data_IF_699287033133
#
_entry.id   IF_699287033133
#
_cell.length_a   1.000
_cell.length_b   1.000
_cell.length_c   1.000
_cell.angle_alpha   90.00
_cell.angle_beta   90.00
_cell.angle_gamma   90.00
#
_symmetry.space_group_name_H-M   'P 1'
#
loop_
_entity.id
_entity.type
_entity.pdbx_description
1 polymer ?
#
# COMPACT_ATOMS: atom_id res chain seq x y z
N UNK A 1 -19.59 -1.67 1.89
CA UNK A 1 -18.64 -1.15 1.10
C UNK A 1 -18.45 -0.41 0.45
N UNK A 2 -17.14 0.42 0.21
CA UNK A 2 -16.91 1.40 -0.47
C UNK A 2 -17.54 1.26 -2.35
N UNK A 3 -16.92 -0.30 -2.58
CA UNK A 3 -17.18 -0.40 -3.86
C UNK A 3 -18.77 -0.59 -3.73
N UNK A 4 -19.32 -0.05 -4.93
CA UNK A 4 -20.46 -0.30 -5.50
C UNK A 4 -20.88 -2.28 -6.13
N UNK A 5 -21.61 -2.71 -5.91
CA UNK A 5 -22.15 -3.98 -6.52
C UNK A 5 -22.54 -4.07 -7.96
N UNK A 6 -22.75 -3.04 -8.63
CA UNK A 6 -22.73 -2.54 -10.12
C UNK A 6 -21.81 -1.57 -10.92
N UNK A 7 -20.50 -1.39 -10.52
CA UNK A 7 -19.56 -0.63 -11.28
C UNK A 7 -18.47 -2.17 -11.63
N UNK A 8 -18.23 -1.30 -12.39
CA UNK A 8 -16.36 -2.05 -12.91
C UNK A 8 -15.50 -1.22 -12.17
N UNK A 9 -14.42 -1.65 -11.76
CA UNK A 9 -12.82 -1.39 -11.39
C UNK A 9 -12.31 -1.68 -12.21
N UNK A 10 -11.18 -0.79 -12.65
CA UNK A 10 -10.02 -0.64 -13.90
C UNK A 10 -8.88 0.10 -12.29
N UNK A 11 -7.79 -0.79 -12.35
CA UNK A 11 -6.95 -0.33 -11.79
C UNK A 11 -5.52 -0.26 -12.55
N UNK A 12 -5.14 0.77 -12.84
CA UNK A 12 -4.41 1.81 -14.07
C UNK A 12 -3.27 1.22 -13.61
N UNK A 13 -2.09 0.58 -14.27
CA UNK A 13 -0.69 0.25 -13.49
C UNK A 13 0.31 1.49 -13.43
N UNK A 14 0.46 2.54 -14.02
CA UNK A 14 1.18 3.98 -14.40
C UNK A 14 1.39 4.11 -12.82
N UNK A 15 0.86 4.39 -12.09
CA UNK A 15 0.84 5.13 -10.63
C UNK A 15 1.59 4.87 -10.22
N UNK A 16 2.47 3.34 -10.07
CA UNK A 16 3.96 3.02 -9.28
C UNK A 16 4.92 3.30 -9.06
N UNK A 17 5.94 3.88 -10.19
CA UNK A 17 6.49 4.24 -10.61
C UNK A 17 6.56 5.53 -11.55
N UNK A 18 5.33 6.30 -11.22
CA UNK A 18 5.12 7.79 -12.00
C UNK A 18 5.29 7.87 -13.10
N UNK A 19 4.21 8.55 -14.08
CA UNK A 19 3.86 8.46 -15.63
C UNK A 19 5.02 8.28 -16.39
N UNK A 20 4.83 7.40 -17.26
CA UNK A 20 5.52 6.96 -18.23
C UNK A 20 6.69 7.92 -19.06
N UNK A 21 6.05 9.12 -18.79
CA UNK A 21 7.26 10.09 -19.27
C UNK A 21 8.60 10.69 -18.41
N UNK A 22 8.30 10.19 -17.07
CA UNK A 22 9.17 10.50 -16.00
C UNK A 22 9.69 9.13 -15.82
N UNK A 23 9.53 7.92 -16.03
CA UNK A 23 10.37 6.71 -16.15
C UNK A 23 10.91 7.24 -17.84
N UNK A 24 11.00 7.61 -18.94
CA UNK A 24 11.41 7.55 -19.87
C UNK A 24 12.55 8.60 -20.31
N UNK A 25 12.56 9.86 -19.22
CA UNK A 25 13.83 11.30 -18.88
C UNK A 25 14.96 10.78 -17.61
N UNK A 26 14.54 9.77 -17.14
CA UNK A 26 15.57 9.32 -16.16
C UNK A 26 15.81 7.97 -15.96
N UNK A 27 16.35 7.09 -16.14
CA UNK A 27 17.01 6.29 -15.50
C UNK A 27 16.14 5.67 -14.06
N UNK A 28 15.64 5.97 -13.48
CA UNK A 28 14.49 5.67 -12.22
C UNK A 28 14.41 4.29 -11.87
N UNK A 29 14.20 4.29 -10.47
CA UNK A 29 14.90 3.17 -9.92
C UNK A 29 13.19 2.33 -10.47
N UNK A 30 13.04 1.45 -11.06
CA UNK A 30 11.64 0.45 -11.17
C UNK A 30 11.26 0.75 -10.11
N UNK A 31 10.35 0.23 -8.97
CA UNK A 31 10.21 -0.13 -8.09
C UNK A 31 8.94 -1.37 -7.93
N UNK A 32 9.09 -2.55 -7.24
CA UNK A 32 8.47 -3.70 -7.00
C UNK A 32 7.26 -3.53 -6.05
N UNK A 33 5.99 -3.92 -6.41
CA UNK A 33 5.10 -4.11 -5.49
C UNK A 33 4.95 -5.63 -4.58
N UNK A 34 5.29 -5.14 -3.41
CA UNK A 34 4.85 -6.70 -2.71
C UNK A 34 3.68 -6.51 -1.33
N UNK A 35 3.27 -7.56 -1.28
CA UNK A 35 2.14 -7.47 -0.22
C UNK A 35 2.74 -7.08 1.49
N UNK A 36 2.39 -6.32 2.23
CA UNK A 36 2.77 -6.48 3.54
C UNK A 36 2.92 -8.04 4.34
N UNK A 37 2.44 -8.81 3.83
CA UNK A 37 2.20 -10.36 4.70
C UNK A 37 3.66 -10.88 4.14
N UNK A 38 3.99 -10.70 2.86
CA UNK A 38 4.73 -11.47 2.28
C UNK A 38 6.11 -10.59 2.67
N UNK A 39 6.11 -9.33 2.72
CA UNK A 39 7.62 -8.90 3.37
C UNK A 39 8.07 -9.39 4.71
N UNK A 40 6.84 -9.37 5.45
CA UNK A 40 7.11 -9.79 6.85
C UNK A 40 7.53 -11.43 6.62
N UNK A 41 7.08 -12.35 6.34
CA UNK A 41 7.25 -13.99 5.78
C UNK A 41 8.94 -13.92 5.33
N UNK A 42 9.00 -12.75 4.13
CA UNK A 42 10.58 -12.81 3.58
C UNK A 42 11.68 -12.43 4.89
N UNK A 43 11.18 -11.86 5.81
CA UNK A 43 11.74 -11.31 6.92
C UNK A 43 13.09 -10.20 6.70
N UNK A 44 12.26 -9.48 5.47
CA UNK A 44 12.38 -8.05 4.89
C UNK A 44 12.22 -6.84 5.98
N UNK A 45 11.01 -6.82 6.65
CA UNK A 45 10.62 -6.17 7.94
C UNK A 45 10.50 -6.91 9.38
N UNK A 46 11.19 -6.32 10.62
CA UNK A 46 10.83 -6.72 11.43
C UNK A 46 9.28 -6.35 11.84
N UNK A 47 8.91 -7.48 12.81
CA UNK A 47 7.50 -7.67 12.95
C UNK A 47 6.46 -6.59 13.67
N UNK A 48 7.45 -6.24 14.92
CA UNK A 48 7.19 -4.36 15.45
C UNK A 48 7.20 -3.27 14.48
N UNK A 49 7.86 -3.12 13.25
CA UNK A 49 7.59 -1.96 12.02
C UNK A 49 6.29 -2.82 11.30
N UNK A 50 6.19 -3.64 11.26
CA UNK A 50 4.88 -4.32 9.96
C UNK A 50 3.47 -4.24 11.34
N UNK A 51 3.63 -4.43 12.63
CA UNK A 51 2.65 -3.91 13.29
C UNK A 51 2.38 -2.45 13.51
N UNK A 52 3.33 -2.04 13.15
CA UNK A 52 3.30 -0.29 12.92
C UNK A 52 3.18 0.49 11.77
N UNK A 53 3.20 -0.23 10.80
CA UNK A 53 2.90 -0.20 9.29
C UNK A 53 1.05 -0.32 9.08
N UNK A 54 0.73 -1.80 10.05
CA UNK A 54 -1.05 -1.87 9.77
C UNK A 54 -1.64 -0.70 10.78
N UNK A 55 -0.85 -0.62 11.96
CA UNK A 55 -1.89 0.34 13.08
C UNK A 55 -1.75 1.95 11.83
N UNK A 56 -0.33 2.25 11.36
CA UNK A 56 -0.63 3.83 10.81
C UNK A 56 -1.39 3.89 9.75
N UNK A 57 -1.50 2.51 8.57
CA UNK A 57 -2.56 2.34 7.17
C UNK A 57 -4.25 2.44 7.96
N UNK A 58 -4.59 2.19 9.07
CA UNK A 58 -5.62 1.53 9.27
C UNK A 58 -6.06 3.03 10.20
N UNK A 59 -5.16 3.76 10.82
CA UNK A 59 -5.64 4.91 10.94
C UNK A 59 -5.82 5.82 10.44
N UNK A 60 -4.46 6.19 9.21
CA UNK A 60 -5.20 6.75 7.68
C UNK A 60 -6.49 7.04 6.89
N UNK A 61 -7.18 5.39 7.38
CA UNK A 61 -8.33 4.92 6.78
C UNK A 61 -9.50 5.57 7.66
N UNK A 62 -8.82 5.74 8.69
CA UNK A 62 -9.94 6.62 10.27
C UNK A 62 -10.14 7.87 9.75
N UNK A 63 -9.05 8.48 9.50
CA UNK A 63 -8.72 9.95 9.64
C UNK A 63 -9.83 10.62 8.49
N UNK A 64 -9.79 10.12 7.83
CA UNK A 64 -11.00 10.18 5.70
C UNK A 64 -12.43 9.83 6.67
N UNK A 65 -12.41 9.12 7.60
CA UNK A 65 -13.99 8.29 7.80
C UNK A 65 -14.22 6.73 6.73
N UNK A 66 -12.70 6.40 6.64
CA UNK A 66 -12.90 4.44 6.01
C UNK A 66 -12.43 4.13 6.64
N UNK A 67 -13.72 2.75 7.24
CA UNK A 67 -13.11 1.73 7.97
C UNK A 67 -12.91 0.11 7.20
N UNK A 68 -11.70 -0.33 7.81
CA UNK A 68 -11.43 -1.40 6.92
C UNK A 68 -11.50 -2.43 8.34
N UNK A 69 -13.19 -3.39 8.09
CA UNK A 69 -13.21 -4.46 8.71
C UNK A 69 -13.19 -5.88 8.31
N UNK A 70 -11.58 -5.91 7.84
CA UNK A 70 -11.04 -6.63 8.10
C UNK A 70 -9.20 -6.51 7.60
N UNK A 71 -8.82 -5.53 8.29
CA UNK A 71 -7.47 -5.76 8.38
C UNK A 71 -6.40 -6.64 7.83
N UNK A 72 -5.98 -6.68 6.78
CA UNK A 72 -4.66 -7.73 6.23
C UNK A 72 -3.55 -7.37 5.31
N UNK A 73 -2.21 -7.93 5.51
CA UNK A 73 -1.34 -7.33 5.34
C UNK A 73 -0.91 -8.13 3.52
N UNK A 74 -2.28 -8.52 3.02
CA UNK A 74 -2.81 -8.83 1.97
C UNK A 74 -3.63 -7.81 1.19
N UNK A 75 -4.20 -6.73 2.22
CA UNK A 75 -4.55 -5.72 1.64
C UNK A 75 -3.97 -4.30 1.32
N UNK A 76 -2.59 -4.37 1.62
CA UNK A 76 -1.73 -3.15 1.81
C UNK A 76 -0.29 -4.00 0.78
N UNK A 77 -0.04 -3.02 -0.47
CA UNK A 77 1.51 -2.91 -0.95
C UNK A 77 2.20 -1.88 -0.20
N UNK A 78 3.68 -2.65 -0.33
CA UNK A 78 4.70 -1.73 -0.18
C UNK A 78 5.50 -2.07 -1.38
N UNK A 79 6.36 -1.16 -1.33
CA UNK A 79 7.59 -0.88 -2.09
C UNK A 79 8.68 -1.40 -2.22
N UNK A 80 9.94 -1.84 -3.12
CA UNK A 80 10.38 -2.09 -3.09
C UNK A 80 11.76 -1.54 -3.85
N UNK A 81 13.21 -0.95 -3.69
CA UNK A 81 13.79 -0.50 -4.28
C UNK A 81 14.48 -2.10 -5.60
N UNK A 82 15.04 -1.58 -6.53
CA UNK A 82 16.41 -1.94 -6.98
C UNK A 82 16.91 -3.19 -6.52
N UNK A 83 17.70 -2.82 -5.03
CA UNK A 83 18.20 -3.78 -4.37
C UNK A 83 17.19 -4.39 -3.45
N UNK A 84 16.18 -4.83 -3.61
CA UNK A 84 15.01 -5.38 -2.95
C UNK A 84 15.17 -4.98 -1.84
N UNK A 85 15.28 -3.68 -1.14
CA UNK A 85 14.90 -3.02 0.18
C UNK A 85 13.67 -2.31 0.07
N UNK A 86 12.91 -2.13 1.54
CA UNK A 86 11.97 -1.54 1.73
C UNK A 86 12.12 0.20 1.29
N UNK A 87 11.09 1.20 -0.08
CA UNK A 87 10.84 2.31 -0.03
C UNK A 87 10.24 2.61 1.27
N UNK A 88 10.93 3.73 2.11
CA UNK A 88 10.66 4.71 3.04
C UNK A 88 9.95 5.72 3.14
N UNK A 89 9.45 6.49 3.70
CA UNK A 89 8.86 7.89 4.00
C UNK A 89 10.52 8.14 4.97
N UNK A 90 10.14 9.97 4.80
CA UNK A 90 11.43 10.82 5.15
C UNK A 90 11.46 10.45 6.88
N UNK A 91 10.64 9.86 7.71
CA UNK A 91 10.62 9.25 8.91
C UNK A 91 11.25 7.58 8.87
N UNK A 92 11.65 7.16 8.10
CA UNK A 92 12.20 5.72 7.66
C UNK A 92 10.50 4.38 8.36
N UNK A 93 9.75 5.29 7.58
CA UNK A 93 8.07 4.13 7.93
C UNK A 93 8.28 3.65 6.47
N UNK A 94 8.19 2.50 6.28
CA UNK A 94 7.38 2.16 4.84
C UNK A 94 6.45 2.61 3.99
N UNK A 95 6.60 2.67 2.71
CA UNK A 95 5.56 3.58 2.03
C UNK A 95 4.34 2.39 1.52
N UNK A 96 3.56 2.44 2.18
CA UNK A 96 2.44 1.99 1.84
C UNK A 96 1.08 2.32 1.16
N UNK A 97 0.78 1.73 0.13
CA UNK A 97 -0.89 1.75 -0.82
C UNK A 97 -1.88 0.68 -0.37
N UNK A 98 -3.15 1.32 -0.14
CA UNK A 98 -4.24 0.05 -0.11
C UNK A 98 -4.42 -0.46 -1.50
N UNK A 99 -4.25 -1.50 -1.79
CA UNK A 99 -4.58 -1.99 -2.96
C UNK A 99 -6.39 -3.18 -2.83
N UNK A 100 -6.73 -3.58 -1.70
CA UNK A 100 -8.08 -4.07 -1.66
C UNK A 100 -9.05 -3.74 -0.72
N UNK A 101 -10.00 -2.66 -1.53
CA UNK A 101 -11.13 -2.22 -1.40
C UNK A 101 -12.20 -2.98 -0.28
N UNK A 102 -12.42 -4.78 -1.16
CA UNK A 102 -13.50 -5.03 -0.85
C UNK A 102 -14.86 -5.10 0.41
N UNK A 103 -13.82 -4.92 1.83
CA UNK A 103 -14.31 -4.69 2.95
C UNK A 103 -13.54 -3.45 3.66
N UNK A 104 -14.36 -2.39 3.09
CA UNK A 104 -14.23 -0.95 3.34
C UNK A 104 -15.44 -0.60 3.36
N UNK A 105 -15.68 0.63 4.15
CA UNK A 105 -16.50 0.77 4.41
C UNK A 105 -16.29 2.32 5.09
N UNK A 106 -17.66 3.49 4.54
CA UNK A 106 -17.27 4.88 4.98
C UNK A 106 -18.25 4.76 6.76
N UNK A 107 -16.37 5.49 7.47
CA UNK A 107 -17.58 5.12 9.07
C UNK A 107 -19.11 6.21 9.35
N UNK A 108 -19.11 6.17 10.00
CA UNK A 108 -20.40 6.63 10.63
C UNK A 108 -20.00 8.19 10.86
N UNK A 109 -20.49 10.21 10.24
CA UNK A 109 -20.05 10.75 10.70
C UNK A 109 -20.48 11.21 12.35
#
# INVERSE_FOLDING_TARGET
PLLGKHHDYMIIWGYWNAPDELLAVRDEDIYKGINASDVLKEGLIAESVYRRVMQAARRRLLEVGIEDLNPSGTHLLLSLDKSGRLVTDRQGMPTVRVCNFELLRRGKP
#
